data_IF_353931965575
#
_entry.id   IF_353931965575
#
_cell.length_a   1.000
_cell.length_b   1.000
_cell.length_c   1.000
_cell.angle_alpha   90.00
_cell.angle_beta   90.00
_cell.angle_gamma   90.00
#
_symmetry.space_group_name_H-M   'P 1'
#
loop_
_entity.id
_entity.type
_entity.pdbx_description
1 polymer ?
#
# COMPACT_ATOMS: atom_id res chain seq x y z
N UNK A 1 8.94 25.74 -2.91
CA UNK A 1 8.21 26.28 -1.56
C UNK A 1 8.97 26.13 -0.18
N UNK A 2 9.14 26.88 0.34
CA UNK A 2 9.94 26.95 1.57
C UNK A 2 9.29 26.44 3.26
N UNK A 3 7.97 25.25 2.85
CA UNK A 3 7.25 24.76 3.75
C UNK A 3 8.58 23.71 4.64
N UNK A 4 8.04 23.48 5.77
CA UNK A 4 7.58 23.93 6.88
C UNK A 4 7.39 25.77 7.34
N UNK A 5 9.04 26.19 7.05
CA UNK A 5 9.17 27.28 6.51
C UNK A 5 11.03 27.98 6.39
N UNK A 6 11.45 29.47 6.46
CA UNK A 6 12.74 29.06 6.04
C UNK A 6 13.95 29.11 7.54
N UNK A 7 14.75 28.01 7.45
CA UNK A 7 15.69 28.48 8.85
C UNK A 7 16.58 29.42 8.98
N UNK A 8 16.88 30.52 7.74
CA UNK A 8 17.49 31.48 7.70
C UNK A 8 16.56 32.87 6.42
N UNK A 9 17.09 34.02 6.77
CA UNK A 9 16.66 34.79 5.87
C UNK A 9 18.34 35.41 5.52
N UNK A 10 18.68 35.63 4.37
CA UNK A 10 20.10 36.69 4.25
C UNK A 10 19.82 37.88 3.13
N UNK A 11 19.58 38.82 4.10
CA UNK A 11 20.22 40.22 3.90
C UNK A 11 21.18 40.41 3.32
N UNK A 12 21.26 40.40 1.57
CA UNK A 12 22.50 40.51 0.75
C UNK A 12 22.65 42.17 0.34
N UNK A 13 23.66 42.62 1.39
CA UNK A 13 24.38 44.20 0.63
C UNK A 13 25.10 44.31 0.29
N UNK A 14 25.56 45.85 -0.27
CA UNK A 14 26.98 45.37 -1.31
C UNK A 14 27.86 46.75 0.05
N UNK A 15 29.10 46.51 -0.09
CA UNK A 15 30.08 47.24 1.11
C UNK A 15 30.11 48.65 0.81
N UNK A 16 29.54 49.46 0.25
CA UNK A 16 29.77 50.30 -0.54
C UNK A 16 28.80 51.44 -0.22
N UNK A 17 27.50 51.05 -0.40
CA UNK A 17 26.32 52.44 0.48
C UNK A 17 25.48 51.30 1.02
N UNK A 18 24.49 51.83 2.20
CA UNK A 18 23.23 51.71 2.14
C UNK A 18 22.59 52.67 1.74
N UNK A 19 21.24 52.11 1.66
CA UNK A 19 20.25 52.83 0.79
C UNK A 19 18.89 53.66 1.33
N UNK A 20 17.97 54.73 1.38
CA UNK A 20 17.09 54.60 1.67
C UNK A 20 15.84 53.65 1.24
N UNK A 21 15.78 53.20 0.16
CA UNK A 21 15.27 52.04 -0.45
C UNK A 21 15.63 50.82 0.20
N UNK A 22 16.98 50.23 0.73
CA UNK A 22 17.30 49.32 0.82
C UNK A 22 16.58 49.36 2.71
N UNK A 23 16.77 49.98 3.15
CA UNK A 23 16.26 50.40 4.15
C UNK A 23 14.73 49.98 4.66
N UNK A 24 13.60 51.06 3.71
CA UNK A 24 12.28 50.58 2.89
C UNK A 24 12.35 49.56 3.15
N UNK A 25 12.83 48.64 2.25
CA UNK A 25 12.73 47.13 1.30
C UNK A 25 12.82 46.30 3.40
N UNK A 26 13.40 46.34 3.64
CA UNK A 26 13.31 45.93 5.17
C UNK A 26 12.11 46.33 6.12
N UNK A 27 12.40 47.36 5.89
CA UNK A 27 10.73 47.55 6.82
C UNK A 27 9.61 47.15 6.44
N UNK A 28 9.23 46.70 5.05
CA UNK A 28 8.26 46.46 4.14
C UNK A 28 8.35 44.67 4.49
N UNK A 29 9.17 44.04 4.60
CA UNK A 29 9.38 42.84 4.72
C UNK A 29 9.28 42.41 5.87
N UNK A 30 9.84 43.34 7.17
CA UNK A 30 9.03 42.90 8.24
C UNK A 30 7.90 43.13 9.03
N UNK A 31 7.44 44.46 8.13
CA UNK A 31 6.01 44.42 8.24
C UNK A 31 5.13 43.45 7.90
N UNK A 32 5.29 42.65 7.03
CA UNK A 32 4.51 41.36 5.79
C UNK A 32 5.10 39.97 6.70
N UNK A 33 6.26 39.86 7.39
CA UNK A 33 6.86 38.56 8.32
C UNK A 33 6.74 38.88 9.86
N UNK A 34 6.81 39.88 9.94
CA UNK A 34 6.44 40.12 11.50
C UNK A 34 7.87 40.58 12.13
N UNK A 35 7.98 41.13 13.41
CA UNK A 35 9.40 41.34 13.89
C UNK A 35 10.08 40.06 14.34
N UNK A 36 9.76 39.48 14.42
CA UNK A 36 10.08 37.70 14.58
C UNK A 36 11.16 37.16 14.22
N UNK A 37 10.90 37.70 12.60
CA UNK A 37 12.06 37.35 11.10
C UNK A 37 13.21 37.82 12.06
N UNK A 38 13.46 38.90 12.41
CA UNK A 38 15.23 39.23 12.73
C UNK A 38 16.32 38.59 13.70
N UNK A 39 15.21 37.25 14.38
CA UNK A 39 15.95 35.83 15.07
C UNK A 39 16.35 35.02 13.75
N UNK A 40 16.03 35.35 12.33
CA UNK A 40 16.41 34.30 11.56
C UNK A 40 17.27 35.02 10.41
N UNK A 41 17.62 36.47 10.70
CA UNK A 41 18.36 37.02 9.47
C UNK A 41 19.76 36.81 10.03
N UNK A 42 20.37 37.08 8.49
CA UNK A 42 22.19 37.77 8.34
C UNK A 42 22.14 38.39 7.53
N UNK A 43 22.66 39.40 8.41
CA UNK A 43 23.38 40.14 7.12
C UNK A 43 24.80 39.97 6.49
N UNK A 44 24.64 39.65 4.79
CA UNK A 44 25.51 39.19 3.97
C UNK A 44 25.91 40.39 3.36
N UNK A 45 27.33 41.02 3.65
CA UNK A 45 27.93 41.61 2.80
C UNK A 45 28.89 41.24 1.37
N UNK A 46 28.25 41.63 0.57
CA UNK A 46 29.00 41.27 -1.21
C UNK A 46 30.27 42.18 -1.01
N UNK A 47 31.65 41.65 -2.11
CA UNK A 47 32.85 42.41 -2.49
C UNK A 47 33.55 42.18 -1.54
N UNK A 48 33.72 41.40 -0.52
CA UNK A 48 34.85 41.07 0.45
C UNK A 48 35.99 41.94 -0.16
N UNK A 49 36.39 40.81 -1.11
CA UNK A 49 37.56 41.65 -2.24
C UNK A 49 38.14 43.18 -2.22
N UNK A 50 37.26 43.70 -1.73
CA UNK A 50 37.37 45.69 -1.64
C UNK A 50 37.86 45.64 -0.20
N UNK A 51 37.29 44.67 0.63
CA UNK A 51 37.96 45.05 2.02
C UNK A 51 39.33 44.26 1.74
N UNK A 52 39.65 43.51 1.57
CA UNK A 52 40.85 42.67 1.43
C UNK A 52 41.95 43.70 0.37
N UNK A 53 41.75 44.16 -0.60
CA UNK A 53 42.08 45.59 -0.98
C UNK A 53 42.85 46.08 -0.77
N UNK A 54 42.08 46.65 0.50
CA UNK A 54 42.30 47.75 1.45
C UNK A 54 42.80 47.47 2.88
N UNK A 55 42.81 46.11 2.51
CA UNK A 55 43.45 45.62 4.03
C UNK A 55 43.03 45.97 5.25
N UNK A 56 41.26 46.13 5.11
CA UNK A 56 40.45 46.43 6.09
C UNK A 56 39.97 45.35 6.23
N UNK A 57 39.64 44.79 7.67
CA UNK A 57 38.25 44.03 8.00
C UNK A 57 36.72 44.31 8.15
N UNK A 58 36.06 43.35 8.11
CA UNK A 58 34.49 43.52 8.35
C UNK A 58 34.26 44.32 9.21
N UNK A 59 34.82 44.37 10.54
CA UNK A 59 34.83 45.07 11.65
C UNK A 59 34.88 46.67 11.37
N UNK A 60 35.92 46.51 10.48
CA UNK A 60 36.33 48.25 9.82
C UNK A 60 35.10 48.70 9.36
N UNK A 61 34.98 47.49 8.35
CA UNK A 61 33.77 48.67 7.70
C UNK A 61 32.36 48.66 8.78
N UNK A 62 32.27 48.04 9.98
CA UNK A 62 30.87 48.10 10.45
C UNK A 62 31.36 49.48 11.20
N UNK A 63 31.89 50.01 11.17
CA UNK A 63 32.62 51.03 12.07
C UNK A 63 31.61 51.84 11.86
N UNK A 64 31.92 52.02 10.27
CA UNK A 64 31.82 53.11 9.54
C UNK A 64 30.18 53.10 8.84
N UNK A 65 29.54 52.29 8.95
CA UNK A 65 27.81 52.17 8.21
C UNK A 65 27.47 53.17 9.04
N UNK A 66 25.87 53.50 8.35
CA UNK A 66 24.50 54.62 8.60
C UNK A 66 24.64 53.81 10.02
N UNK A 67 23.74 54.70 10.91
CA UNK A 67 22.92 54.45 12.07
C UNK A 67 21.72 53.84 12.01
N UNK A 68 21.20 53.66 10.87
CA UNK A 68 20.28 52.69 10.29
C UNK A 68 20.32 51.18 10.57
N UNK A 69 21.61 51.16 9.57
CA UNK A 69 21.99 49.63 9.46
C UNK A 69 22.86 49.25 11.18
N UNK A 70 23.34 49.74 11.52
CA UNK A 70 23.26 49.72 13.05
C UNK A 70 22.81 49.13 13.90
N UNK A 71 21.47 49.82 13.65
CA UNK A 71 20.20 49.37 14.59
C UNK A 71 19.97 48.19 13.75
N UNK A 72 19.73 47.73 12.43
CA UNK A 72 19.31 46.63 11.51
C UNK A 72 20.42 45.33 12.75
N UNK A 73 21.51 45.46 12.39
CA UNK A 73 22.39 44.93 12.77
C UNK A 73 22.41 44.05 14.36
N UNK A 74 22.01 44.78 15.30
CA UNK A 74 21.33 45.13 16.72
C UNK A 74 20.32 44.31 16.62
N UNK A 75 19.22 44.28 15.85
CA UNK A 75 18.08 43.30 15.90
C UNK A 75 18.40 42.07 15.12
N UNK A 76 18.89 41.95 14.51
CA UNK A 76 20.06 40.64 13.93
C UNK A 76 20.66 39.68 14.83
N UNK A 77 20.85 40.41 16.30
CA UNK A 77 22.03 39.75 17.34
C UNK A 77 23.18 40.12 16.36
N UNK A 78 23.32 40.98 15.82
CA UNK A 78 25.07 41.31 15.59
C UNK A 78 25.54 40.31 13.84
N UNK A 79 24.46 39.01 13.47
CA UNK A 79 24.87 38.18 12.69
C UNK A 79 25.02 38.85 11.86
N UNK A 80 26.26 39.04 11.01
CA UNK A 80 26.61 39.22 9.79
C UNK A 80 27.99 38.66 9.42
N UNK A 81 27.88 38.48 7.93
CA UNK A 81 28.91 37.66 7.22
C UNK A 81 29.59 38.69 6.07
N UNK A 82 30.47 38.78 5.48
CA UNK A 82 31.38 38.70 4.25
C UNK A 82 31.63 38.16 3.06
N UNK A 83 31.33 37.93 2.13
CA UNK A 83 31.27 37.35 0.66
C UNK A 83 32.23 37.72 -0.47
N UNK A 84 33.19 36.78 -0.82
CA UNK A 84 33.68 37.42 -1.70
C UNK A 84 33.55 36.36 -3.19
N UNK A 85 32.37 36.60 -3.80
CA UNK A 85 31.64 35.92 -4.81
C UNK A 85 32.44 35.50 -5.92
N UNK A 86 33.68 35.92 -6.03
CA UNK A 86 34.55 35.35 -6.86
C UNK A 86 35.94 34.54 -5.89
N UNK A 87 35.75 34.45 -5.14
CA UNK A 87 36.90 33.82 -4.40
C UNK A 87 37.04 31.86 -4.78
N UNK A 88 37.86 31.64 -5.42
CA UNK A 88 38.84 30.46 -5.80
C UNK A 88 38.07 29.12 -4.78
N UNK A 89 38.69 27.93 -4.75
CA UNK A 89 38.54 27.07 -4.04
C UNK A 89 39.95 27.19 -3.55
N UNK A 90 40.34 26.91 -1.93
CA UNK A 90 39.75 26.34 -1.25
C UNK A 90 38.49 27.25 -0.40
N UNK A 91 39.00 28.85 -0.68
CA UNK A 91 38.43 30.09 0.15
C UNK A 91 36.44 30.05 0.06
N UNK A 92 36.60 29.29 -1.22
CA UNK A 92 35.05 29.56 -1.59
C UNK A 92 34.67 29.03 -0.57
N UNK A 93 34.55 27.41 -0.40
CA UNK A 93 33.83 26.63 0.80
C UNK A 93 34.22 26.85 2.31
N UNK A 94 35.13 27.69 2.50
CA UNK A 94 35.51 28.41 3.52
C UNK A 94 34.61 28.98 4.26
N UNK A 95 34.51 30.31 3.23
CA UNK A 95 33.03 31.24 3.42
C UNK A 95 32.13 30.41 3.42
N UNK A 96 31.60 29.69 2.98
CA UNK A 96 29.93 28.52 2.62
C UNK A 96 30.01 27.85 4.23
N UNK A 97 31.34 27.45 4.71
CA UNK A 97 31.45 27.01 6.30
C UNK A 97 30.75 27.52 7.09
N UNK A 98 31.96 28.97 6.96
CA UNK A 98 31.22 29.88 7.67
C UNK A 98 29.61 30.28 8.08
N UNK A 99 29.25 30.50 7.00
CA UNK A 99 27.52 30.65 6.69
C UNK A 99 26.87 29.38 7.22
N UNK A 100 26.98 28.51 7.49
CA UNK A 100 26.26 27.11 7.85
C UNK A 100 26.72 27.18 8.95
N UNK A 101 27.94 27.10 9.66
CA UNK A 101 27.92 27.30 11.16
C UNK A 101 26.87 28.35 11.79
N UNK A 102 26.99 29.60 10.93
CA UNK A 102 26.43 30.99 11.30
C UNK A 102 24.08 30.49 11.63
N UNK A 103 24.22 29.65 10.28
CA UNK A 103 23.02 29.11 10.25
C UNK A 103 22.77 28.24 11.04
N UNK A 104 22.96 27.51 11.55
CA UNK A 104 23.57 26.45 12.52
C UNK A 104 23.27 26.95 13.82
N UNK A 105 23.86 27.73 14.46
CA UNK A 105 23.29 28.86 15.75
C UNK A 105 22.80 29.34 15.79
N UNK A 106 21.64 30.20 14.49
CA UNK A 106 20.13 30.27 14.45
C UNK A 106 19.48 29.16 15.01
N UNK A 107 19.65 28.04 14.28
CA UNK A 107 18.45 26.96 14.63
C UNK A 107 18.98 26.62 16.08
N UNK A 108 19.77 26.87 16.50
CA UNK A 108 20.26 26.01 18.00
C UNK A 108 19.32 27.14 18.76
N UNK A 109 20.06 28.24 18.56
CA UNK A 109 19.30 29.88 19.24
C UNK A 109 17.96 29.49 19.19
N UNK A 110 16.95 29.03 18.31
CA UNK A 110 15.15 29.16 17.97
C UNK A 110 15.34 28.07 18.14
N UNK A 111 15.63 26.51 18.88
CA UNK A 111 15.21 25.62 19.45
C UNK A 111 14.89 24.72 18.33
N UNK A 112 16.08 24.83 17.43
CA UNK A 112 15.56 23.59 16.34
C UNK A 112 15.03 24.54 14.93
N UNK A 113 13.83 25.01 15.22
CA UNK A 113 12.85 25.48 14.54
C UNK A 113 12.98 26.46 13.29
N UNK A 114 12.16 26.16 12.34
CA UNK A 114 12.37 26.86 11.23
C UNK A 114 11.40 28.08 11.79
N UNK A 115 11.62 29.44 10.77
CA UNK A 115 11.08 30.27 10.64
C UNK A 115 9.44 30.15 10.43
N UNK A 116 8.32 30.45 11.06
CA UNK A 116 6.83 30.53 10.79
C UNK A 116 5.87 31.55 11.19
N UNK A 117 5.00 31.95 10.26
CA UNK A 117 3.61 32.71 10.32
C UNK A 117 2.53 32.17 10.20
N UNK A 118 1.42 33.14 10.33
CA UNK A 118 0.28 32.85 9.67
C UNK A 118 -0.06 31.98 8.09
N UNK A 119 1.24 32.77 7.13
CA UNK A 119 0.77 31.94 5.77
C UNK A 119 1.44 30.83 6.03
N UNK A 120 2.93 30.57 6.32
CA UNK A 120 3.73 29.55 6.24
C UNK A 120 2.48 28.07 7.22
N UNK A 121 2.19 28.84 8.37
CA UNK A 121 1.38 27.51 8.62
C UNK A 121 -0.36 27.12 8.01
N UNK A 122 -0.99 28.26 7.00
CA UNK A 122 -1.92 27.84 6.33
C UNK A 122 -1.49 27.22 5.11
N UNK A 123 -0.13 27.38 4.50
CA UNK A 123 0.39 26.87 3.30
C UNK A 123 0.71 25.20 3.88
N UNK A 124 1.21 24.83 5.00
CA UNK A 124 2.17 23.75 5.53
C UNK A 124 0.17 23.03 5.66
N UNK A 125 -0.58 23.67 6.34
CA UNK A 125 -1.85 22.58 6.43
C UNK A 125 -2.54 22.37 4.83
N UNK A 126 -2.92 23.07 4.20
CA UNK A 126 -3.10 23.06 2.59
C UNK A 126 -2.01 21.98 2.16
N UNK A 127 -0.75 21.80 2.25
CA UNK A 127 0.10 20.30 1.51
C UNK A 127 -0.13 19.70 2.39
N UNK A 128 -0.56 18.64 3.76
CA UNK A 128 -0.97 17.98 4.50
C UNK A 128 -2.17 17.88 4.64
N UNK A 129 -3.09 18.43 3.70
CA UNK A 129 -4.52 18.47 3.46
C UNK A 129 -4.49 17.65 1.82
N UNK A 130 -3.69 18.05 0.65
CA UNK A 130 -3.59 17.17 -0.56
C UNK A 130 -2.52 16.36 -0.18
N UNK A 131 -1.48 16.26 0.49
CA UNK A 131 -1.09 14.79 0.98
C UNK A 131 -1.72 13.89 1.26
N UNK A 132 -2.53 13.87 2.36
CA UNK A 132 -3.75 13.41 2.79
C UNK A 132 -4.72 12.68 1.51
N UNK A 133 -5.25 13.51 0.43
CA UNK A 133 -6.14 13.23 -0.54
C UNK A 133 -5.40 12.50 -1.66
N UNK A 134 -4.07 12.40 -2.06
CA UNK A 134 -2.99 11.85 -2.27
C UNK A 134 -3.14 10.03 -1.74
N UNK A 135 -3.09 10.44 -0.74
CA UNK A 135 -2.93 9.05 0.08
C UNK A 135 -4.13 8.37 0.30
N UNK A 136 -5.19 8.82 0.34
CA UNK A 136 -6.62 8.59 0.19
C UNK A 136 -7.26 7.88 -1.02
N UNK A 137 -6.53 8.73 -2.05
CA UNK A 137 -7.14 8.67 -3.86
C UNK A 137 -6.10 6.91 -3.60
N UNK A 138 -4.93 6.74 -3.80
CA UNK A 138 -3.99 6.19 -3.79
C UNK A 138 -4.90 4.64 -3.03
N UNK A 139 -5.33 4.62 -2.06
CA UNK A 139 -5.94 3.77 -1.28
C UNK A 139 -7.26 3.30 -1.81
N UNK A 140 -8.18 4.19 -2.08
CA UNK A 140 -8.87 3.62 -3.08
C UNK A 140 -8.85 3.03 -4.30
N UNK A 141 -7.57 3.33 -5.48
CA UNK A 141 -7.49 2.57 -6.35
C UNK A 141 -6.86 1.37 -5.88
N UNK A 142 -5.71 1.21 -5.35
CA UNK A 142 -5.34 -0.16 -4.82
C UNK A 142 -6.77 -1.54 -4.41
N UNK A 143 -7.54 -0.61 -3.58
CA UNK A 143 -8.70 -0.98 -3.67
C UNK A 143 -9.41 -1.85 -4.66
N UNK A 144 -9.64 -0.93 -5.68
CA UNK A 144 -10.46 -1.13 -6.66
C UNK A 144 -9.50 -2.29 -7.70
N UNK A 145 -8.62 -1.97 -7.32
CA UNK A 145 -7.02 -2.69 -8.35
C UNK A 145 -7.60 -4.75 -7.72
N UNK A 146 -7.77 -4.52 -6.11
CA UNK A 146 -7.77 -5.61 -5.72
C UNK A 146 -9.28 -6.34 -6.12
N UNK A 147 -10.60 -5.77 -6.02
CA UNK A 147 -11.77 -6.14 -6.55
C UNK A 147 -11.37 -6.61 -7.94
N UNK A 148 -10.93 -5.55 -8.73
CA UNK A 148 -11.01 -6.07 -9.95
C UNK A 148 -9.94 -7.51 -10.58
N UNK A 149 -9.00 -7.79 -9.60
CA UNK A 149 -8.46 -9.51 -9.54
C UNK A 149 -9.40 -10.32 -9.35
N UNK A 150 -9.96 -10.12 -8.06
CA UNK A 150 -10.86 -10.68 -7.17
C UNK A 150 -12.05 -11.27 -8.68
N UNK A 151 -12.88 -10.09 -8.98
CA UNK A 151 -13.45 -10.33 -10.07
C UNK A 151 -12.96 -11.30 -11.80
N UNK A 152 -11.95 -10.42 -12.00
CA UNK A 152 -11.12 -11.28 -13.35
C UNK A 152 -11.03 -12.94 -12.76
N UNK A 153 -10.42 -13.01 -11.63
CA UNK A 153 -10.18 -14.66 -11.30
C UNK A 153 -11.43 -15.20 -11.08
N UNK A 154 -12.51 -15.23 -10.69
CA UNK A 154 -13.64 -15.19 -10.38
C UNK A 154 -14.42 -15.56 -11.72
N UNK A 155 -14.34 -14.54 -12.61
CA UNK A 155 -14.62 -14.44 -14.26
C UNK A 155 -14.29 -15.62 -15.32
N UNK A 156 -12.82 -15.89 -14.62
CA UNK A 156 -11.84 -16.90 -15.46
C UNK A 156 -12.57 -18.45 -15.22
N UNK A 157 -12.62 -18.57 -13.46
CA UNK A 157 -13.50 -19.74 -13.37
C UNK A 157 -14.75 -20.31 -13.53
N UNK A 158 -15.26 -19.04 -13.58
CA UNK A 158 -17.34 -19.37 -13.66
C UNK A 158 -17.53 -20.53 -14.44
N UNK A 159 -17.05 -20.16 -15.70
CA UNK A 159 -17.37 -21.62 -16.79
C UNK A 159 -17.23 -22.93 -16.26
N UNK A 160 -15.69 -23.03 -15.74
CA UNK A 160 -15.67 -24.56 -16.12
C UNK A 160 -15.83 -24.98 -14.48
N UNK A 161 -15.52 -24.38 -13.62
CA UNK A 161 -16.26 -24.36 -12.44
C UNK A 161 -18.04 -24.74 -12.35
N UNK A 162 -18.77 -24.02 -12.72
CA UNK A 162 -19.88 -24.34 -12.65
C UNK A 162 -20.70 -25.68 -13.24
N UNK A 163 -19.80 -25.94 -14.45
CA UNK A 163 -20.12 -27.42 -15.55
C UNK A 163 -19.45 -28.57 -14.30
N UNK A 164 -17.98 -28.07 -13.45
CA UNK A 164 -17.88 -29.37 -12.64
C UNK A 164 -18.41 -29.45 -11.24
N UNK A 165 -18.93 -28.61 -11.02
CA UNK A 165 -19.77 -28.60 -9.65
C UNK A 165 -21.02 -29.33 -10.42
N UNK A 166 -22.01 -29.13 -10.97
CA UNK A 166 -23.02 -29.66 -11.66
C UNK A 166 -22.89 -31.38 -11.88
N UNK A 167 -21.76 -31.41 -12.78
CA UNK A 167 -21.66 -32.58 -13.13
C UNK A 167 -21.02 -33.38 -11.57
N UNK A 168 -20.42 -32.75 -10.84
CA UNK A 168 -20.06 -33.99 -9.48
C UNK A 168 -21.22 -33.99 -8.60
N UNK A 169 -22.59 -32.93 -8.45
CA UNK A 169 -23.64 -32.87 -7.80
C UNK A 169 -24.37 -33.87 -8.35
N UNK A 170 -24.42 -34.12 -9.61
CA UNK A 170 -25.29 -35.21 -10.44
C UNK A 170 -24.66 -36.65 -10.09
N UNK A 171 -23.09 -36.58 -10.06
CA UNK A 171 -22.70 -38.15 -9.66
C UNK A 171 -22.60 -38.16 -8.42
N UNK A 172 -22.96 -37.25 -7.51
CA UNK A 172 -23.52 -37.63 -6.00
C UNK A 172 -24.57 -38.39 -5.78
N UNK A 173 -25.81 -37.21 -6.09
CA UNK A 173 -27.00 -37.97 -6.43
C UNK A 173 -27.24 -39.08 -6.68
N UNK A 174 -26.28 -39.32 -7.79
CA UNK A 174 -26.91 -41.05 -8.58
C UNK A 174 -26.25 -41.67 -7.81
N UNK A 175 -25.06 -41.88 -7.09
CA UNK A 175 -24.28 -42.59 -6.36
C UNK A 175 -25.45 -42.72 -4.79
N UNK A 176 -25.91 -41.58 -4.47
CA UNK A 176 -27.12 -41.71 -3.01
C UNK A 176 -28.01 -42.17 -2.97
N UNK A 177 -28.41 -42.57 -4.75
CA UNK A 177 -29.66 -43.37 -5.25
C UNK A 177 -29.61 -44.71 -5.49
N UNK A 178 -28.31 -45.20 -5.91
CA UNK A 178 -28.08 -46.26 -6.27
C UNK A 178 -27.82 -47.25 -4.47
N UNK A 179 -26.99 -46.87 -3.96
CA UNK A 179 -26.56 -46.72 -2.48
C UNK A 179 -28.23 -47.18 -1.69
N UNK A 180 -29.05 -46.12 -1.96
CA UNK A 180 -30.62 -46.15 -1.75
C UNK A 180 -31.70 -47.82 -1.85
N UNK A 181 -31.17 -47.31 -2.85
CA UNK A 181 -31.47 -48.96 -3.78
C UNK A 181 -31.22 -50.46 -3.11
N UNK A 182 -30.10 -50.28 -3.23
CA UNK A 182 -29.05 -51.59 -2.95
C UNK A 182 -29.03 -51.43 -1.60
N UNK A 183 -29.37 -50.76 -0.55
CA UNK A 183 -29.39 -50.76 0.97
C UNK A 183 -31.29 -51.58 1.39
N UNK A 184 -32.50 -50.98 0.44
CA UNK A 184 -33.51 -51.24 0.30
C UNK A 184 -33.40 -53.02 -0.22
N UNK A 185 -32.92 -53.45 -0.91
CA UNK A 185 -32.71 -54.73 -1.71
C UNK A 185 -32.22 -55.54 -0.41
N UNK A 186 -30.99 -55.21 -0.25
CA UNK A 186 -30.50 -55.84 1.28
C UNK A 186 -31.43 -55.98 2.71
N UNK A 187 -32.02 -54.95 2.79
CA UNK A 187 -33.08 -55.13 3.82
C UNK A 187 -34.08 -56.43 3.04
N UNK A 188 -34.75 -56.25 1.98
CA UNK A 188 -35.65 -57.04 1.67
C UNK A 188 -35.63 -58.53 1.68
N UNK A 189 -33.99 -58.57 0.78
CA UNK A 189 -33.84 -60.06 1.35
C UNK A 189 -33.60 -60.60 2.20
N UNK A 190 -32.91 -60.08 3.36
CA UNK A 190 -33.00 -60.43 4.67
C UNK A 190 -34.07 -60.52 5.74
N UNK A 191 -35.22 -60.01 5.28
CA UNK A 191 -36.69 -60.28 5.51
C UNK A 191 -37.46 -61.58 4.81
N UNK A 192 -36.55 -61.70 3.41
CA UNK A 192 -37.10 -62.69 2.87
C UNK A 192 -36.79 -64.23 3.30
N UNK A 193 -35.50 -63.80 3.70
CA UNK A 193 -34.23 -65.32 4.45
C UNK A 193 -35.00 -65.36 5.94
N UNK A 194 -35.54 -64.70 6.57
CA UNK A 194 -36.28 -65.28 7.97
C UNK A 194 -37.47 -65.64 7.46
N UNK A 195 -38.55 -64.87 6.99
CA UNK A 195 -39.80 -65.48 6.51
C UNK A 195 -39.63 -66.91 5.66
N UNK A 196 -38.67 -67.10 4.98
CA UNK A 196 -38.07 -68.48 4.34
C UNK A 196 -37.90 -69.41 5.76
N UNK A 197 -36.95 -68.98 6.56
CA UNK A 197 -36.92 -69.95 7.89
C UNK A 197 -37.67 -70.33 8.49
N UNK A 198 -38.33 -69.08 9.02
CA UNK A 198 -39.84 -69.34 9.67
C UNK A 198 -40.54 -70.23 9.34
N UNK A 199 -41.16 -69.86 7.71
CA UNK A 199 -41.69 -71.37 6.86
C UNK A 199 -41.17 -72.31 7.10
N UNK A 200 -40.41 -72.76 6.60
CA UNK A 200 -39.32 -73.86 6.98
C UNK A 200 -39.64 -74.71 8.45
N UNK A 201 -39.15 -73.85 9.82
CA UNK A 201 -39.66 -74.36 10.58
C UNK A 201 -40.78 -74.86 10.76
N UNK A 202 -41.77 -74.34 10.47
CA UNK A 202 -43.49 -74.37 10.74
C UNK A 202 -43.44 -75.70 10.00
N UNK A 203 -43.76 -75.57 8.58
CA UNK A 203 -43.56 -77.26 7.53
C UNK A 203 -42.81 -78.26 8.45
N UNK A 204 -41.57 -78.08 8.81
CA UNK A 204 -40.92 -79.46 9.72
C UNK A 204 -41.55 -79.58 10.82
N UNK A 205 -42.25 -78.70 11.36
CA UNK A 205 -43.22 -78.92 12.84
C UNK A 205 -44.66 -79.93 12.74
N UNK A 206 -45.11 -79.15 11.26
CA UNK A 206 -46.25 -80.24 10.54
C UNK A 206 -46.03 -81.08 10.03
N UNK A 207 -45.02 -81.65 9.42
CA UNK A 207 -44.33 -82.78 9.02
C UNK A 207 -44.11 -83.49 10.33
N UNK A 208 -43.37 -83.54 11.05
CA UNK A 208 -43.24 -84.56 12.57
C UNK A 208 -44.68 -84.53 13.20
N UNK A 209 -45.57 -83.45 13.32
CA UNK A 209 -46.44 -83.67 14.00
C UNK A 209 -48.31 -84.22 13.56
N UNK A 210 -48.07 -84.33 12.05
CA UNK A 210 -49.15 -85.08 11.22
C UNK A 210 -48.89 -85.42 10.17
N UNK A 211 -47.47 -85.86 9.83
CA UNK A 211 -46.97 -87.17 9.25
C UNK A 211 -46.60 -85.98 7.43
N UNK A 212 -47.50 -85.34 7.26
CA UNK A 212 -47.46 -84.49 5.65
C UNK A 212 -47.25 -82.91 5.88
N UNK A 213 -47.06 -81.84 5.65
CA UNK A 213 -47.28 -80.31 5.67
C UNK A 213 -48.57 -80.22 4.68
N UNK A 214 -49.04 -79.46 5.30
CA UNK A 214 -50.09 -78.58 4.72
C UNK A 214 -49.90 -78.12 3.04
N UNK A 215 -50.42 -78.12 2.50
CA UNK A 215 -50.44 -77.49 0.88
C UNK A 215 -50.45 -76.28 0.63
N UNK A 216 -51.08 -75.72 2.05
CA UNK A 216 -51.01 -74.20 2.02
C UNK A 216 -49.29 -73.90 2.19
N UNK A 217 -49.08 -74.05 3.30
CA UNK A 217 -47.44 -73.57 3.75
C UNK A 217 -46.07 -74.22 2.73
N UNK A 218 -46.38 -75.59 1.52
CA UNK A 218 -45.50 -75.44 0.88
C UNK A 218 -45.61 -74.83 -0.43
N UNK A 219 -47.08 -74.52 -0.50
CA UNK A 219 -47.10 -73.21 -1.82
C UNK A 219 -46.55 -72.04 -1.39
N UNK A 220 -46.68 -71.76 -0.23
CA UNK A 220 -46.40 -70.12 0.19
C UNK A 220 -44.64 -70.48 -0.02
N UNK A 221 -44.24 -71.06 0.87
CA UNK A 221 -42.49 -71.18 0.87
C UNK A 221 -42.18 -71.21 -0.87
N UNK A 222 -42.80 -72.20 -2.08
CA UNK A 222 -42.38 -71.58 -2.80
C UNK A 222 -42.81 -70.32 -3.65
N UNK A 223 -43.50 -69.48 -3.42
CA UNK A 223 -44.20 -68.63 -3.72
C UNK A 223 -42.50 -67.18 -3.24
N UNK A 224 -42.12 -67.91 -1.55
CA UNK A 224 -41.46 -66.73 -1.32
C UNK A 224 -40.11 -67.41 -1.99
N UNK A 225 -39.86 -68.47 -2.58
CA UNK A 225 -38.45 -68.87 -2.89
C UNK A 225 -38.28 -68.66 -4.39
N UNK A 226 -39.39 -68.55 -5.30
CA UNK A 226 -39.64 -67.71 -6.50
C UNK A 226 -39.30 -66.00 -6.47
N UNK A 227 -39.45 -65.55 -5.37
CA UNK A 227 -39.17 -64.23 -4.94
C UNK A 227 -38.04 -64.24 -4.23
N UNK A 228 -37.18 -64.54 -3.74
CA UNK A 228 -35.97 -64.87 -3.41
C UNK A 228 -35.13 -64.90 -4.83
N UNK A 229 -35.74 -65.92 -5.45
CA UNK A 229 -34.63 -66.13 -6.86
C UNK A 229 -34.56 -64.95 -7.95
N UNK A 230 -35.92 -64.46 -8.21
CA UNK A 230 -36.36 -63.03 -8.88
C UNK A 230 -35.45 -61.80 -7.94
N UNK A 231 -34.82 -62.25 -6.66
CA UNK A 231 -33.57 -60.90 -6.49
C UNK A 231 -32.60 -61.02 -6.50
N UNK A 232 -32.11 -62.46 -6.56
CA UNK A 232 -30.21 -62.76 -6.38
C UNK A 232 -30.48 -62.63 -8.01
N UNK A 233 -31.27 -62.81 -8.63
CA UNK A 233 -31.17 -63.28 -10.31
C UNK A 233 -30.28 -61.78 -11.18
N UNK A 234 -28.74 -61.58 -10.93
CA UNK A 234 -28.38 -60.62 -11.73
C UNK A 234 -28.19 -59.52 -11.47
N UNK A 235 -28.97 -58.29 -10.87
CA UNK A 235 -29.31 -56.76 -10.67
C UNK A 235 -28.42 -56.62 -9.65
N UNK A 236 -28.24 -57.48 -8.24
CA UNK A 236 -27.50 -57.14 -7.06
C UNK A 236 -25.80 -56.35 -7.44
N UNK A 237 -24.86 -57.77 -8.21
CA UNK A 237 -23.53 -57.70 -8.59
C UNK A 237 -23.48 -56.84 -9.43
N UNK A 238 -24.29 -56.20 -10.62
CA UNK A 238 -24.49 -55.61 -11.44
C UNK A 238 -24.10 -54.20 -11.08
N UNK A 239 -25.53 -54.11 -9.81
CA UNK A 239 -25.27 -52.65 -9.36
C UNK A 239 -24.43 -52.88 -8.42
N UNK A 240 -23.61 -53.07 -7.81
CA UNK A 240 -22.47 -53.01 -6.94
C UNK A 240 -21.04 -52.76 -7.33
N UNK A 241 -20.82 -53.25 -8.48
CA UNK A 241 -20.00 -52.84 -9.35
C UNK A 241 -20.48 -51.37 -10.33
N UNK A 242 -21.18 -50.73 -10.37
CA UNK A 242 -21.85 -49.07 -10.97
C UNK A 242 -21.72 -48.64 -9.54
N UNK A 243 -22.10 -48.67 -8.73
CA UNK A 243 -21.95 -48.03 -7.30
C UNK A 243 -20.21 -47.79 -7.31
N UNK A 244 -19.49 -49.22 -6.80
CA UNK A 244 -17.85 -48.87 -6.96
C UNK A 244 -17.33 -47.95 -8.04
N UNK A 245 -17.39 -48.17 -9.29
CA UNK A 245 -17.45 -47.40 -10.66
C UNK A 245 -17.39 -45.91 -10.38
N UNK A 246 -18.95 -46.16 -10.05
CA UNK A 246 -19.34 -44.16 -9.76
C UNK A 246 -18.73 -43.28 -8.66
N UNK A 247 -18.29 -44.52 -7.46
CA UNK A 247 -17.73 -43.69 -6.44
C UNK A 247 -16.00 -43.15 -6.68
N UNK A 248 -15.37 -44.03 -7.59
CA UNK A 248 -13.97 -44.08 -7.89
C UNK A 248 -14.17 -42.80 -9.02
N UNK A 249 -15.20 -42.59 -9.80
CA UNK A 249 -15.20 -41.19 -10.82
C UNK A 249 -15.47 -40.23 -9.88
N UNK A 250 -16.54 -40.21 -8.99
CA UNK A 250 -16.58 -39.13 -7.59
C UNK A 250 -15.47 -38.55 -7.07
N UNK A 251 -14.29 -39.79 -6.57
CA UNK A 251 -13.30 -39.40 -6.15
C UNK A 251 -12.07 -38.67 -6.97
N UNK A 252 -12.38 -39.61 -8.19
CA UNK A 252 -11.49 -38.25 -9.53
C UNK A 252 -11.54 -37.03 -9.42
N UNK A 253 -13.17 -37.09 -9.61
CA UNK A 253 -14.03 -35.61 -9.87
C UNK A 253 -13.34 -34.49 -8.46
N UNK A 254 -13.82 -35.30 -7.11
CA UNK A 254 -13.08 -34.24 -6.25
C UNK A 254 -12.18 -34.24 -5.95
N UNK A 255 -10.99 -35.06 -6.09
CA UNK A 255 -9.98 -34.76 -7.15
C UNK A 255 -9.16 -33.69 -7.74
N UNK A 256 -10.05 -33.19 -8.80
CA UNK A 256 -9.59 -32.27 -9.90
C UNK A 256 -10.07 -30.94 -9.23
N UNK A 257 -11.59 -31.12 -8.26
CA UNK A 257 -11.91 -30.14 -7.98
C UNK A 257 -10.83 -29.43 -6.94
N UNK A 258 -10.32 -30.11 -6.19
CA UNK A 258 -9.59 -29.51 -5.06
C UNK A 258 -7.97 -29.01 -5.84
N UNK A 259 -7.62 -29.71 -7.03
CA UNK A 259 -6.23 -29.60 -7.75
C UNK A 259 -7.01 -27.90 -8.26
N UNK A 260 -8.28 -27.98 -8.70
CA UNK A 260 -8.63 -26.25 -9.57
C UNK A 260 -8.74 -25.26 -8.78
N UNK A 261 -9.49 -25.64 -7.19
CA UNK A 261 -9.68 -24.64 -5.94
C UNK A 261 -8.04 -23.74 -5.51
N UNK A 262 -6.88 -25.41 -5.80
CA UNK A 262 -5.20 -24.95 -5.53
C UNK A 262 -5.19 -23.80 -5.93
N UNK A 263 -5.38 -24.22 -7.75
CA UNK A 263 -4.57 -23.56 -8.75
C UNK A 263 -5.04 -21.86 -8.35
N UNK A 264 -6.65 -22.13 -8.43
CA UNK A 264 -7.11 -20.84 -8.48
C UNK A 264 -6.98 -19.70 -7.26
N UNK A 265 -6.71 -20.62 -5.82
CA UNK A 265 -6.04 -19.57 -5.03
C UNK A 265 -4.72 -18.75 -5.39
N UNK A 266 -3.35 -19.90 -5.75
CA UNK A 266 -2.36 -19.60 -6.30
C UNK A 266 -2.23 -18.38 -7.71
N UNK A 267 -3.16 -18.31 -8.29
CA UNK A 267 -3.17 -17.58 -9.40
C UNK A 267 -3.84 -16.27 -8.41
N UNK A 268 -5.04 -16.34 -7.89
CA UNK A 268 -5.01 -15.10 -6.95
C UNK A 268 -4.00 -14.26 -6.36
N UNK A 269 -3.34 -15.41 -5.19
CA UNK A 269 -2.21 -14.50 -5.04
C UNK A 269 -0.86 -14.42 -5.66
N UNK A 270 -0.78 -14.53 -6.47
CA UNK A 270 0.26 -14.43 -7.23
C UNK A 270 -0.19 -12.82 -7.97
N UNK A 271 -1.24 -12.59 -8.02
CA UNK A 271 -1.84 -11.31 -8.67
C UNK A 271 -1.68 -10.49 -7.66
N UNK A 272 -2.13 -10.71 -6.46
CA UNK A 272 -2.09 -9.77 -5.21
C UNK A 272 -0.68 -9.11 -5.02
N UNK A 273 0.12 -10.52 -5.08
CA UNK A 273 2.34 -10.05 -4.85
C UNK A 273 2.69 -9.13 -5.77
N UNK A 274 1.85 -9.46 -7.51
CA UNK A 274 2.38 -8.48 -8.37
C UNK A 274 1.59 -6.70 -7.69
N UNK A 275 0.66 -6.59 -7.54
CA UNK A 275 -0.11 -5.23 -7.42
C UNK A 275 0.52 -4.73 -5.92
N UNK A 276 0.50 -5.72 -5.06
CA UNK A 276 2.00 -4.83 -3.83
C UNK A 276 3.22 -4.79 -4.28
N UNK A 277 3.82 -5.24 -4.84
CA UNK A 277 5.34 -5.14 -5.91
C UNK A 277 5.23 -3.66 -6.28
N UNK A 278 3.90 -3.51 -7.13
CA UNK A 278 3.59 -2.41 -7.97
C UNK A 278 3.53 -0.89 -7.29
N UNK A 279 3.04 -1.45 -6.29
CA UNK A 279 2.91 -0.14 -5.39
C UNK A 279 3.97 0.40 -4.30
N UNK A 280 4.37 -0.57 -4.05
CA UNK A 280 5.80 -0.51 -3.17
C UNK A 280 7.23 -0.15 -4.04
N UNK A 281 7.00 -0.06 -5.54
CA UNK A 281 7.97 0.22 -6.30
C UNK A 281 7.56 1.94 -6.47
N UNK A 282 6.44 1.56 -6.54
CA UNK A 282 6.04 3.60 -6.79
C UNK A 282 6.07 4.47 -5.56
N UNK A 283 6.18 3.46 -4.30
CA UNK A 283 6.73 4.06 -2.94
C UNK A 283 8.14 4.10 -2.92
N UNK A 284 9.18 3.58 -3.42
CA UNK A 284 10.42 3.51 -3.03
C UNK A 284 10.94 4.47 -4.24
N UNK A 285 10.41 4.55 -5.31
CA UNK A 285 10.90 5.47 -6.40
C UNK A 285 10.34 7.21 -5.63
N UNK A 286 9.28 7.47 -4.75
CA UNK A 286 8.98 8.88 -3.99
C UNK A 286 9.80 8.71 -3.16
N UNK A 287 10.31 7.98 -2.06
CA UNK A 287 11.03 8.07 -1.13
C UNK A 287 12.51 8.57 -1.66
N UNK A 288 12.79 7.43 -2.73
CA UNK A 288 14.11 8.24 -3.35
C UNK A 288 14.01 9.62 -3.93
N UNK A 289 12.97 10.22 -4.64
CA UNK A 289 12.77 11.10 -4.92
C UNK A 289 12.97 12.34 -3.84
N UNK A 290 11.99 12.14 -2.95
CA UNK A 290 12.61 12.69 -1.82
C UNK A 290 13.50 12.99 -0.88
N UNK A 291 14.52 11.93 -0.37
CA UNK A 291 15.71 11.60 -0.41
C UNK A 291 16.69 12.77 -1.39
N UNK A 292 16.67 12.98 -2.64
CA UNK A 292 17.55 13.14 -3.40
C UNK A 292 17.07 14.87 -2.93
N UNK A 293 15.98 15.43 -3.17
CA UNK A 293 15.66 16.77 -2.44
C UNK A 293 16.13 17.09 -1.57
N UNK A 294 16.06 16.20 -0.32
CA UNK A 294 16.37 16.31 1.07
C UNK A 294 17.99 16.73 1.42
N UNK A 295 18.54 15.46 0.32
CA UNK A 295 20.11 15.53 0.77
C UNK A 295 20.91 16.23 0.26
N UNK A 296 20.61 17.06 -1.26
CA UNK A 296 21.18 17.90 -1.98
C UNK A 296 22.06 17.40 -3.22
N UNK A 297 21.73 16.13 -3.15
CA UNK A 297 23.20 15.12 -3.58
C UNK A 297 22.64 15.15 -5.09
N UNK A 298 21.72 16.23 -5.82
CA UNK A 298 21.77 16.67 -7.11
C UNK A 298 22.04 18.36 -7.51
N UNK A 299 23.44 18.25 -7.69
CA UNK A 299 24.01 19.53 -8.46
C UNK A 299 23.50 21.02 -7.92
N UNK A 300 23.29 20.91 -6.56
CA UNK A 300 22.76 21.87 -5.28
C UNK A 300 23.49 22.99 -5.78
N UNK A 301 24.99 22.94 -5.90
CA UNK A 301 25.55 24.10 -6.34
C UNK A 301 25.52 24.95 -7.18
N UNK A 302 25.31 24.46 -8.63
CA UNK A 302 24.81 24.82 -9.58
C UNK A 302 23.23 25.91 -9.85
N UNK A 303 22.05 24.70 -8.52
CA UNK A 303 20.93 25.21 -8.78
C UNK A 303 20.85 26.55 -7.59
N UNK A 304 21.76 26.31 -6.65
CA UNK A 304 21.38 27.39 -5.86
C UNK A 304 22.37 28.59 -6.17
N UNK A 305 23.24 28.47 -6.86
CA UNK A 305 23.78 29.74 -7.49
C UNK A 305 23.09 30.22 -9.15
N UNK A 306 22.42 29.11 -9.94
CA UNK A 306 21.53 30.07 -10.40
C UNK A 306 20.11 30.13 -10.31
N UNK A 307 19.84 29.77 -9.26
CA UNK A 307 18.52 30.27 -8.10
C UNK A 307 18.80 31.44 -7.51
N UNK A 308 19.61 31.68 -7.13
CA UNK A 308 19.91 32.85 -6.19
C UNK A 308 19.77 33.90 -7.17
N UNK A 309 20.69 33.28 -8.65
CA UNK A 309 20.67 34.75 -9.51
C UNK A 309 19.27 34.95 -10.30
N UNK A 310 18.68 34.28 -10.27
CA UNK A 310 16.69 33.90 -10.79
C UNK A 310 15.69 34.26 -9.81
N UNK A 311 15.87 34.00 -8.48
CA UNK A 311 15.13 34.16 -7.27
C UNK A 311 15.40 35.68 -6.61
N UNK A 312 16.35 36.23 -7.15
CA UNK A 312 16.97 37.55 -7.12
C UNK A 312 15.63 38.26 -7.90
N UNK A 313 16.11 37.72 -9.30
CA UNK A 313 14.98 38.19 -10.65
C UNK A 313 13.52 38.47 -10.06
N UNK A 314 13.02 37.32 -9.97
CA UNK A 314 11.62 36.59 -9.78
C UNK A 314 11.01 37.50 -8.44
N UNK A 315 11.57 37.54 -7.20
CA UNK A 315 11.59 38.80 -5.96
C UNK A 315 11.48 40.00 -6.72
N UNK A 316 12.42 40.38 -7.41
CA UNK A 316 12.42 42.27 -7.80
C UNK A 316 11.29 42.01 -8.81
N UNK A 317 10.68 41.46 -9.85
CA UNK A 317 9.86 41.20 -10.73
C UNK A 317 8.01 40.90 -9.63
N UNK A 318 8.39 39.84 -8.67
CA UNK A 318 7.22 39.98 -7.68
C UNK A 318 6.44 41.41 -7.08
N UNK A 319 7.45 41.95 -6.21
CA UNK A 319 7.45 42.97 -5.78
C UNK A 319 7.27 44.11 -6.69
N UNK A 320 7.61 44.34 -8.01
CA UNK A 320 7.20 45.34 -9.17
C UNK A 320 5.31 44.82 -9.56
N UNK A 321 5.11 43.84 -9.20
CA UNK A 321 3.84 43.42 -9.93
C UNK A 321 2.66 43.28 -8.57
N UNK A 322 3.17 44.12 -7.49
CA UNK A 322 2.27 43.78 -6.20
C UNK A 322 2.21 45.74 -6.36
N UNK A 323 2.54 47.06 -6.93
CA UNK A 323 2.81 48.33 -6.84
C UNK A 323 1.73 48.68 -8.60
#
# INVERSE_FOLDING_TARGET
>A
MTSPGPHCFLLVLGLTRFTQEEEESIDHFVNYFGRRVFRYFIVLFTRKDDLDHHGKTLDDHLRTIPTSLKKILGQCDHRCIAFNNRAPSPARHDQVEDLLEMIDEILRQNHGECYTNEMYSEAEKVMKQRQYQIEKKRERERERERKEIEREVEQKYRGQYGSHYKSQSALEQRVAELESMRDHYAHRSSALEREVRELEDEIDYEKRKYGSPSSKLVAKLRNLEDERTQLSSGRGAASEREIEDLRHELKRMQKQTKKMNKEKDRIYQERLEQLDHKYNQLQNARTEVRTEVESGSGNVGEALLGGIMSIGKLIWKGIQMLF
#
